data_IF_938059655830
#
_entry.id   IF_938059655830
#
_cell.length_a   1.000
_cell.length_b   1.000
_cell.length_c   1.000
_cell.angle_alpha   90.00
_cell.angle_beta   90.00
_cell.angle_gamma   90.00
#
_symmetry.space_group_name_H-M   'P 1'
#
loop_
_entity.id
_entity.type
_entity.pdbx_description
1 polymer ?
#
# COMPACT_ATOMS: atom_id res chain seq x y z
N UNK A 1 -38.64 -13.54 -27.95
CA UNK A 1 -37.92 -12.38 -27.53
C UNK A 1 -36.99 -11.99 -26.00
N UNK A 2 -36.28 -11.78 -26.82
CA UNK A 2 -34.46 -12.08 -25.91
C UNK A 2 -34.74 -11.61 -24.20
N UNK A 3 -33.91 -12.61 -23.79
CA UNK A 3 -33.30 -12.55 -22.21
C UNK A 3 -32.80 -11.84 -21.82
N UNK A 4 -32.62 -10.34 -21.38
CA UNK A 4 -30.84 -9.81 -21.17
C UNK A 4 -30.82 -10.24 -20.07
N UNK A 5 -29.58 -10.89 -20.08
CA UNK A 5 -28.79 -10.93 -18.70
C UNK A 5 -27.70 -9.81 -18.60
N UNK A 6 -27.55 -9.17 -17.59
CA UNK A 6 -26.83 -8.02 -16.89
C UNK A 6 -26.00 -8.95 -16.15
N UNK A 7 -24.89 -8.92 -17.28
CA UNK A 7 -22.99 -9.81 -16.80
C UNK A 7 -22.74 -8.21 -16.13
N UNK A 8 -22.97 -8.44 -14.70
CA UNK A 8 -21.92 -7.40 -14.43
C UNK A 8 -20.20 -7.37 -14.22
N UNK A 9 -19.76 -6.44 -14.54
CA UNK A 9 -18.72 -6.60 -14.59
C UNK A 9 -17.52 -6.22 -13.72
N UNK A 10 -17.07 -7.10 -12.84
CA UNK A 10 -16.22 -7.42 -11.70
C UNK A 10 -14.94 -6.82 -12.02
N UNK A 11 -14.89 -5.42 -11.77
CA UNK A 11 -13.22 -4.78 -11.92
C UNK A 11 -12.80 -4.94 -10.93
N UNK A 12 -11.84 -6.16 -10.38
CA UNK A 12 -11.01 -6.40 -9.45
C UNK A 12 -9.64 -5.83 -10.25
N UNK A 13 -9.23 -4.21 -9.51
CA UNK A 13 -8.05 -4.10 -9.84
C UNK A 13 -6.85 -4.53 -9.25
N UNK A 14 -6.29 -5.31 -9.69
CA UNK A 14 -5.18 -5.99 -8.79
C UNK A 14 -4.15 -4.69 -8.61
N UNK A 15 -4.53 -4.49 -7.66
CA UNK A 15 -3.63 -4.03 -6.31
C UNK A 15 -3.23 -4.54 -5.39
N UNK A 16 -3.74 -5.95 -5.66
CA UNK A 16 -4.17 -6.86 -4.58
C UNK A 16 -3.16 -6.97 -3.33
N UNK A 17 -2.01 -7.26 -3.65
CA UNK A 17 -1.60 -7.78 -2.70
C UNK A 17 -0.86 -7.10 -0.93
N UNK A 18 -0.32 -5.89 -1.76
CA UNK A 18 0.28 -5.11 -0.22
C UNK A 18 -0.52 -4.84 0.75
N UNK A 19 -2.14 -4.52 -0.30
CA UNK A 19 -2.90 -3.71 0.62
C UNK A 19 -3.85 -5.03 1.02
N UNK A 20 -3.84 -5.70 0.77
CA UNK A 20 -4.27 -7.08 1.64
C UNK A 20 -3.69 -7.52 3.11
N UNK A 21 -2.64 -7.50 2.88
CA UNK A 21 -1.72 -8.10 3.82
C UNK A 21 -1.38 -6.78 5.12
N UNK A 22 -1.40 -5.54 4.65
CA UNK A 22 -2.01 -4.57 5.60
C UNK A 22 -3.00 -4.65 5.77
N UNK A 23 -4.30 -4.35 5.32
CA UNK A 23 -5.46 -5.03 6.07
C UNK A 23 -5.89 -6.39 7.01
N UNK A 24 -5.38 -6.89 6.82
CA UNK A 24 -5.15 -8.70 6.85
C UNK A 24 -4.22 -8.51 8.19
N UNK A 25 -3.24 -8.11 8.28
CA UNK A 25 -2.60 -8.06 9.75
C UNK A 25 -2.98 -6.73 10.75
N UNK A 26 -2.78 -5.85 10.12
CA UNK A 26 -3.73 -4.63 11.11
C UNK A 26 -5.07 -5.05 11.73
N UNK A 27 -5.77 -5.65 10.73
CA UNK A 27 -7.00 -6.59 11.64
C UNK A 27 -6.51 -7.71 13.03
N UNK A 28 -5.09 -8.38 12.19
CA UNK A 28 -5.26 -9.38 13.83
C UNK A 28 -4.52 -9.06 14.67
N UNK A 29 -3.94 -7.64 14.83
CA UNK A 29 -3.60 -6.72 16.02
C UNK A 29 -4.88 -6.30 16.77
N UNK A 30 -6.00 -6.55 16.21
CA UNK A 30 -7.27 -5.98 17.00
C UNK A 30 -7.88 -6.34 18.37
N UNK A 31 -7.49 -5.88 19.35
CA UNK A 31 -8.09 -6.65 20.88
C UNK A 31 -6.89 -7.20 21.28
N UNK A 32 -5.29 -6.92 20.63
CA UNK A 32 -4.17 -6.87 21.40
C UNK A 32 -3.47 -5.87 21.71
N UNK A 33 -2.87 -6.19 22.85
CA UNK A 33 -1.92 -4.94 23.49
C UNK A 33 -1.63 -4.58 22.82
N UNK A 34 -0.98 -3.62 22.63
CA UNK A 34 -0.14 -2.35 21.98
C UNK A 34 1.35 -2.82 21.59
N UNK A 35 2.15 -3.48 22.81
CA UNK A 35 3.56 -3.84 22.51
C UNK A 35 3.24 -4.76 21.61
N UNK A 36 2.47 -5.64 21.38
CA UNK A 36 2.51 -6.47 19.67
C UNK A 36 2.36 -6.00 18.82
N UNK A 37 2.03 -4.77 18.81
CA UNK A 37 2.04 -4.27 17.64
C UNK A 37 3.49 -3.28 17.22
N UNK A 38 4.40 -3.13 18.46
CA UNK A 38 5.57 -2.51 18.90
C UNK A 38 6.45 -3.63 18.59
N UNK A 39 6.43 -5.09 18.60
CA UNK A 39 6.99 -6.57 18.23
C UNK A 39 6.86 -5.84 16.50
N UNK A 40 5.81 -6.20 16.52
CA UNK A 40 5.48 -5.99 14.66
C UNK A 40 5.82 -5.63 13.54
N UNK A 41 5.39 -4.00 14.09
CA UNK A 41 5.77 -2.99 13.50
C UNK A 41 6.92 -2.11 13.65
N UNK A 42 7.50 -2.39 14.97
CA UNK A 42 8.37 -1.57 15.37
C UNK A 42 7.93 -0.60 16.17
N UNK A 43 8.58 0.37 17.09
CA UNK A 43 8.11 1.69 17.76
C UNK A 43 7.63 2.89 16.74
N UNK A 44 6.60 3.27 17.25
CA UNK A 44 6.02 4.44 16.37
C UNK A 44 6.80 5.65 16.46
N UNK A 45 7.10 6.74 15.44
CA UNK A 45 7.64 7.84 15.52
C UNK A 45 6.82 9.08 16.33
N UNK A 46 5.97 9.01 16.28
CA UNK A 46 4.81 9.75 17.31
C UNK A 46 3.53 8.98 17.92
N UNK A 47 2.95 9.87 18.83
CA UNK A 47 2.02 9.37 19.68
C UNK A 47 1.22 10.45 19.65
N UNK A 48 -0.06 10.57 20.15
CA UNK A 48 -0.99 11.68 19.87
C UNK A 48 -2.13 10.65 21.01
N UNK A 49 -2.64 11.81 22.16
CA UNK A 49 -3.86 11.12 23.08
C UNK A 49 -5.03 12.07 23.06
N UNK A 50 -5.94 11.61 23.12
CA UNK A 50 -7.38 12.29 22.93
C UNK A 50 -8.50 11.61 23.41
N UNK A 51 -9.10 12.23 24.70
CA UNK A 51 -10.31 11.52 25.54
C UNK A 51 -9.71 10.17 25.93
N UNK A 52 -8.66 9.92 26.62
CA UNK A 52 -8.28 8.46 27.52
C UNK A 52 -7.90 7.55 25.87
N UNK A 53 -8.01 7.90 24.58
CA UNK A 53 -7.71 6.92 23.14
C UNK A 53 -6.04 7.53 23.34
N UNK A 54 -4.82 6.53 22.99
CA UNK A 54 -3.60 6.93 22.68
C UNK A 54 -3.84 6.60 21.39
N UNK A 55 -3.36 7.28 20.19
CA UNK A 55 -3.44 7.04 19.12
C UNK A 55 -1.57 7.32 18.52
N UNK A 56 -1.05 5.48 18.22
CA UNK A 56 0.32 5.57 18.01
C UNK A 56 0.08 5.75 16.14
N UNK A 57 1.62 6.22 15.48
CA UNK A 57 1.30 6.62 14.29
C UNK A 57 2.69 6.35 13.59
N UNK A 58 2.87 5.21 12.51
CA UNK A 58 4.13 5.01 11.76
C UNK A 58 4.09 5.81 10.63
N UNK A 59 5.53 6.45 10.19
CA UNK A 59 5.42 7.19 9.19
C UNK A 59 6.83 6.16 8.09
N UNK A 60 6.47 6.05 6.99
CA UNK A 60 7.76 5.75 5.79
C UNK A 60 7.80 6.36 4.82
N UNK A 61 8.71 6.63 3.78
CA UNK A 61 9.03 7.57 3.00
C UNK A 61 9.95 7.14 2.26
N UNK A 62 9.69 6.84 1.08
CA UNK A 62 10.96 6.42 0.35
C UNK A 62 10.88 7.01 -1.19
N UNK A 63 11.98 7.19 -1.50
CA UNK A 63 12.44 8.37 -2.41
C UNK A 63 12.94 6.74 -3.58
N UNK A 64 11.96 7.31 -4.75
CA UNK A 64 12.34 5.82 -5.52
C UNK A 64 12.08 6.24 -7.14
N UNK A 65 12.21 5.95 -8.51
CA UNK A 65 11.99 6.46 -9.78
C UNK A 65 10.90 5.10 -10.35
N UNK A 66 9.66 5.77 -10.75
CA UNK A 66 8.66 5.15 -11.47
C UNK A 66 8.87 5.11 -12.94
N UNK A 67 8.96 4.59 -13.26
CA UNK A 67 8.88 4.63 -15.01
C UNK A 67 7.77 4.66 -15.81
N UNK A 68 7.31 5.31 -16.71
CA UNK A 68 6.32 5.38 -17.60
C UNK A 68 6.42 5.61 -18.74
N UNK A 69 5.64 4.88 -19.75
CA UNK A 69 5.94 4.43 -20.98
C UNK A 69 5.11 5.57 -21.85
N UNK A 70 5.52 6.41 -23.02
CA UNK A 70 4.33 7.23 -23.36
C UNK A 70 4.77 7.17 -25.07
N UNK A 71 3.46 7.74 -25.51
CA UNK A 71 4.32 7.79 -27.21
C UNK A 71 4.67 8.92 -27.77
N UNK A 72 5.86 8.97 -28.11
CA UNK A 72 6.62 10.00 -28.70
C UNK A 72 6.48 10.17 -29.83
N UNK A 73 6.48 10.87 -30.92
CA UNK A 73 6.50 11.31 -32.34
C UNK A 73 7.80 11.68 -32.58
N UNK A 74 8.64 10.67 -33.22
CA UNK A 74 9.82 10.86 -33.81
C UNK A 74 10.64 11.00 -35.28
N UNK A 75 11.15 11.89 -35.65
CA UNK A 75 11.00 12.76 -36.81
C UNK A 75 12.66 12.07 -37.48
N UNK A 76 13.21 11.48 -38.10
CA UNK A 76 14.05 11.21 -39.10
C UNK A 76 14.47 11.24 -40.52
N UNK A 77 16.05 10.70 -41.02
CA UNK A 77 15.68 10.29 -42.20
C UNK A 77 16.28 9.19 -42.62
N UNK A 78 16.16 8.20 -43.07
CA UNK A 78 16.51 7.01 -43.83
C UNK A 78 17.08 6.75 -44.98
N UNK A 79 18.58 7.43 -45.46
CA UNK A 79 18.88 7.77 -46.52
C UNK A 79 18.52 8.92 -47.31
N UNK A 80 17.37 9.26 -48.61
CA UNK A 80 16.87 9.99 -49.07
C UNK A 80 15.09 10.82 -48.83
N UNK A 81 15.00 9.47 -47.62
CA UNK A 81 13.67 9.57 -47.18
C UNK A 81 13.17 10.09 -45.48
N UNK A 82 12.12 11.04 -45.56
CA UNK A 82 11.94 11.47 -44.35
C UNK A 82 11.05 10.41 -43.68
N UNK A 83 10.76 10.04 -42.31
CA UNK A 83 10.40 9.69 -41.46
C UNK A 83 9.85 9.83 -40.46
N UNK A 84 8.67 9.39 -40.66
CA UNK A 84 7.69 10.24 -39.16
C UNK A 84 6.93 9.13 -38.15
N UNK A 85 7.15 8.30 -37.22
CA UNK A 85 6.83 7.53 -36.79
C UNK A 85 6.48 7.70 -35.10
N UNK A 86 5.89 7.13 -34.90
CA UNK A 86 5.39 7.09 -33.11
C UNK A 86 6.49 5.79 -32.66
N UNK A 87 6.97 6.23 -31.42
CA UNK A 87 7.65 4.97 -30.79
C UNK A 87 7.37 5.35 -28.98
N UNK A 88 7.64 4.22 -28.62
CA UNK A 88 7.42 3.96 -26.88
C UNK A 88 8.49 4.33 -26.53
N UNK A 89 8.64 5.82 -25.66
CA UNK A 89 9.84 5.89 -25.13
C UNK A 89 9.52 6.15 -23.24
N UNK A 90 10.28 5.16 -22.74
CA UNK A 90 10.19 5.25 -21.37
C UNK A 90 10.71 6.72 -20.77
N UNK A 91 10.02 7.31 -19.55
CA UNK A 91 10.24 8.35 -18.71
C UNK A 91 10.34 7.99 -17.51
N UNK A 92 11.35 8.44 -17.20
CA UNK A 92 12.20 8.23 -15.57
C UNK A 92 11.32 9.16 -14.91
N UNK A 93 10.68 9.10 -13.83
CA UNK A 93 9.87 10.38 -12.87
C UNK A 93 10.46 9.84 -11.08
N UNK A 94 10.95 10.93 -10.80
CA UNK A 94 11.54 10.93 -9.31
C UNK A 94 9.95 10.71 -8.60
N UNK A 95 9.70 9.98 -7.78
CA UNK A 95 8.84 10.36 -6.98
C UNK A 95 8.98 9.82 -5.02
N UNK A 96 7.76 9.84 -4.38
CA UNK A 96 8.22 10.16 -3.05
C UNK A 96 6.78 9.32 -2.83
N UNK A 97 7.05 8.06 -2.28
CA UNK A 97 6.40 6.62 -1.92
C UNK A 97 6.03 6.89 -0.50
N UNK A 98 4.76 6.95 0.33
CA UNK A 98 4.60 7.63 1.33
C UNK A 98 3.51 5.78 2.28
N UNK A 99 3.98 6.05 3.75
CA UNK A 99 3.13 4.71 4.32
C UNK A 99 2.44 5.57 5.52
N UNK A 100 1.74 5.74 6.20
CA UNK A 100 1.14 6.47 7.35
C UNK A 100 0.30 4.61 7.94
N UNK A 101 0.50 4.51 9.13
CA UNK A 101 -0.40 4.02 9.57
C UNK A 101 -0.86 4.33 10.84
N UNK A 102 -1.68 4.16 11.37
CA UNK A 102 -2.12 4.71 12.39
C UNK A 102 -3.10 3.65 13.74
N UNK A 103 -2.81 3.59 14.87
CA UNK A 103 -3.09 2.64 15.55
C UNK A 103 -4.17 3.31 16.82
N UNK A 104 -4.99 3.43 17.09
CA UNK A 104 -6.33 4.04 18.21
C UNK A 104 -6.24 2.65 19.64
N UNK A 105 -5.89 3.24 20.49
CA UNK A 105 -5.45 2.08 21.57
C UNK A 105 -6.52 2.71 22.83
N UNK A 106 -7.00 2.10 23.74
CA UNK A 106 -8.14 2.36 25.15
C UNK A 106 -6.88 2.88 25.91
N UNK A 107 -7.38 3.24 26.92
CA UNK A 107 -7.03 3.70 28.46
C UNK A 107 -6.28 1.87 29.11
N UNK A 108 -6.63 1.37 28.55
CA UNK A 108 -5.95 -0.06 29.32
C UNK A 108 -4.66 -0.91 28.35
N UNK A 109 -4.75 0.03 27.01
CA UNK A 109 -3.59 -0.22 25.95
C UNK A 109 -4.14 -1.38 25.37
N UNK A 110 -5.55 -1.89 24.77
CA UNK A 110 -6.08 -2.74 24.09
C UNK A 110 -5.93 -1.96 22.65
N UNK A 111 -5.36 -2.47 21.26
CA UNK A 111 -6.07 -2.18 20.04
C UNK A 111 -7.64 -1.86 20.05
N UNK A 112 -7.75 -0.69 19.44
CA UNK A 112 -9.14 -0.50 19.21
C UNK A 112 -9.80 -0.49 17.76
N UNK A 113 -8.50 0.47 17.00
CA UNK A 113 -8.89 0.92 15.73
C UNK A 113 -7.35 0.87 15.13
N UNK A 114 -7.56 1.05 13.51
CA UNK A 114 -6.81 0.84 12.56
C UNK A 114 -6.72 2.24 11.60
N UNK A 115 -6.07 2.91 10.93
CA UNK A 115 -6.25 3.07 9.70
C UNK A 115 -4.75 3.20 8.72
N UNK A 116 -5.00 3.03 7.71
CA UNK A 116 -3.23 3.22 7.07
C UNK A 116 -3.51 3.86 5.47
N UNK A 117 -2.83 4.50 5.41
CA UNK A 117 -2.47 5.07 3.85
C UNK A 117 -1.73 4.71 3.52
N UNK A 118 -1.90 4.78 2.28
CA UNK A 118 -0.34 3.88 0.90
C UNK A 118 -0.73 3.96 -0.37
N UNK A 119 0.39 4.98 -0.55
CA UNK A 119 0.97 5.36 -1.90
C UNK A 119 2.27 4.50 -2.33
N UNK A 120 1.95 3.39 -1.92
CA UNK A 120 3.40 2.44 -2.18
C UNK A 120 4.67 2.24 -0.88
N UNK A 121 4.24 2.96 -0.01
CA UNK A 121 5.41 2.87 0.47
C UNK A 121 5.12 1.69 1.61
N UNK A 122 4.36 0.77 1.76
CA UNK A 122 3.75 0.42 3.13
C UNK A 122 4.66 -1.24 2.95
N UNK A 123 4.66 -1.31 1.80
CA UNK A 123 5.67 -2.84 1.38
C UNK A 123 6.03 -3.46 2.56
N UNK A 124 7.19 -2.45 3.71
CA UNK A 124 7.86 -2.99 4.78
C UNK A 124 7.30 -3.71 5.58
N UNK A 125 6.06 -2.66 6.05
CA UNK A 125 5.24 -3.03 7.19
C UNK A 125 4.08 -4.15 6.55
N UNK A 126 3.49 -4.45 5.49
CA UNK A 126 2.93 -5.12 4.79
C UNK A 126 3.61 -6.88 4.89
N UNK A 127 4.63 -6.97 4.60
CA UNK A 127 5.69 -8.57 4.67
C UNK A 127 5.75 -8.48 6.72
N UNK A 128 5.74 -7.74 7.12
CA UNK A 128 5.92 -8.09 8.81
C UNK A 128 5.02 -8.36 9.02
N UNK A 129 3.75 -8.05 8.82
CA UNK A 129 2.32 -8.31 8.76
C UNK A 129 1.99 -9.73 8.56
N UNK A 130 2.33 -9.73 7.17
CA UNK A 130 1.89 -11.17 6.62
C UNK A 130 2.41 -12.02 7.58
N UNK A 131 4.15 -11.97 8.09
CA UNK A 131 4.52 -13.02 8.52
C UNK A 131 4.12 -13.42 9.78
N UNK A 132 3.52 -12.30 10.73
CA UNK A 132 2.38 -12.20 11.89
C UNK A 132 1.28 -12.95 11.70
N UNK A 133 0.51 -12.72 10.53
CA UNK A 133 -0.16 -13.30 10.41
C UNK A 133 -0.31 -15.31 10.17
N UNK A 134 0.65 -15.27 9.31
CA UNK A 134 0.82 -16.77 9.04
C UNK A 134 1.70 -17.52 10.28
N UNK A 135 2.63 -16.97 11.24
CA UNK A 135 2.90 -17.99 12.46
C UNK A 135 1.72 -18.09 13.12
N UNK A 136 0.60 -17.41 12.98
CA UNK A 136 -0.79 -17.03 13.79
C UNK A 136 -1.17 -18.39 13.51
N UNK A 137 -1.31 -18.69 12.02
CA UNK A 137 -2.01 -20.19 11.71
C UNK A 137 -1.78 -21.47 11.75
N UNK A 138 -0.63 -21.51 11.78
CA UNK A 138 0.61 -22.67 12.63
C UNK A 138 -0.16 -23.16 14.01
N UNK A 139 -0.83 -22.51 14.67
CA UNK A 139 -1.39 -22.85 16.07
C UNK A 139 -2.58 -23.31 15.98
N UNK A 140 -3.71 -23.26 14.67
CA UNK A 140 -4.77 -23.61 14.65
C UNK A 140 -4.95 -24.48 13.79
#
# INVERSE_FOLDING_TARGET
MKKVILVGILIVLGGCSATQNMDKGLRALSGKKIDTAFRVLGYPENKQEFNGVTVYIWNNSLNTVRVYTEPRMVYGTVGKEEIRTIVNENQYVPVTLSCRIQIAVDKNGYIKDYSYDDDGGCLSYSRRLEKYTDYGSLYY
#
